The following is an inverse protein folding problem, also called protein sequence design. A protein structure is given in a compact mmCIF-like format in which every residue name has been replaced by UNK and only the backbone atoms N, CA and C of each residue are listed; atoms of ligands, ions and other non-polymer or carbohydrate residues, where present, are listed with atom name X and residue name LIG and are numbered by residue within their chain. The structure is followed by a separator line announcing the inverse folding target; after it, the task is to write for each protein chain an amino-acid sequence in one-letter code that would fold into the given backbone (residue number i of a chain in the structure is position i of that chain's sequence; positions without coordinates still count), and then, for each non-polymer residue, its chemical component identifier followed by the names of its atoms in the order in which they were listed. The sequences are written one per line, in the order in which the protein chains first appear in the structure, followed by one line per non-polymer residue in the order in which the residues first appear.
data_IF_965510255018
#
_entry.id   IF_965510255018
#
_cell.length_a   1.000
_cell.length_b   1.000
_cell.length_c   1.000
_cell.angle_alpha   90.00
_cell.angle_beta   90.00
_cell.angle_gamma   90.00
#
_symmetry.space_group_name_H-M   'P 1'
#
loop_
_entity.id
_entity.type
_entity.pdbx_description
1 polymer ?
#
# COMPACT_ATOMS: atom_id res chain seq x y z
N UNK A 1 19.30 20.28 -1.58
CA UNK A 1 18.21 20.69 -0.81
C UNK A 1 18.24 19.54 0.43
N UNK A 2 18.37 19.19 1.95
CA UNK A 2 18.97 18.44 2.61
C UNK A 2 17.62 17.82 3.20
N UNK A 3 17.08 17.29 2.67
CA UNK A 3 15.68 16.75 3.30
C UNK A 3 15.47 16.03 4.88
N UNK A 4 15.54 16.84 5.87
CA UNK A 4 15.24 16.38 7.20
C UNK A 4 13.95 15.21 7.00
N UNK A 5 14.11 14.34 6.70
CA UNK A 5 12.76 13.30 6.77
C UNK A 5 13.19 11.98 7.95
N UNK A 6 11.46 12.26 8.66
CA UNK A 6 11.90 11.62 9.96
C UNK A 6 11.65 9.96 9.00
N UNK A 7 12.96 9.06 9.34
CA UNK A 7 12.81 8.03 9.34
C UNK A 7 12.62 7.17 10.74
N UNK A 8 11.42 6.84 10.48
CA UNK A 8 10.81 6.09 11.66
C UNK A 8 11.00 4.51 11.16
N UNK A 9 11.63 4.05 11.61
CA UNK A 9 12.07 3.10 11.90
C UNK A 9 10.85 1.83 12.89
N UNK A 10 9.59 1.31 12.08
CA UNK A 10 8.69 0.64 11.88
C UNK A 10 9.26 -0.94 12.23
N UNK A 11 9.63 -1.20 13.84
CA UNK A 11 9.94 -2.62 13.83
C UNK A 11 8.63 -3.43 13.60
N UNK A 12 7.31 -2.96 13.42
CA UNK A 12 6.30 -4.04 13.00
C UNK A 12 5.20 -2.75 11.93
N UNK A 13 5.49 -2.43 10.89
CA UNK A 13 4.56 -1.88 9.80
C UNK A 13 3.35 -3.35 9.84
N UNK A 14 2.31 -2.49 10.80
CA UNK A 14 1.04 -3.47 10.83
C UNK A 14 0.13 -3.48 9.77
N UNK A 15 -0.01 -2.66 8.81
CA UNK A 15 -0.48 -2.71 7.50
C UNK A 15 0.45 -1.99 6.24
N UNK A 16 0.21 -2.63 5.21
CA UNK A 16 0.79 -1.59 3.92
C UNK A 16 0.11 -2.63 2.72
N UNK A 17 0.28 -2.09 1.73
CA UNK A 17 0.08 -2.83 0.16
C UNK A 17 1.19 -3.01 -0.16
N UNK A 18 1.42 -4.24 -0.61
CA UNK A 18 2.10 -5.47 -1.02
C UNK A 18 2.43 -5.22 -2.44
N UNK A 19 1.52 -6.16 -3.21
CA UNK A 19 1.55 -5.84 -4.64
C UNK A 19 0.41 -5.08 -5.42
N UNK A 20 -0.02 -4.43 -6.42
CA UNK A 20 -0.87 -3.45 -7.02
C UNK A 20 -1.01 -4.27 -8.80
N UNK A 21 -1.09 -5.94 -8.58
CA UNK A 21 -0.66 -6.50 -9.86
C UNK A 21 -1.92 -5.74 -10.97
N UNK A 22 -2.32 -6.22 -12.28
CA UNK A 22 -3.01 -5.81 -13.46
C UNK A 22 -4.68 -5.66 -12.77
N UNK A 23 -4.46 -6.85 -12.23
CA UNK A 23 -5.85 -7.58 -12.21
C UNK A 23 -6.11 -7.30 -10.26
N UNK A 24 -5.24 -6.89 -9.49
CA UNK A 24 -5.42 -7.28 -7.74
C UNK A 24 -4.60 -6.42 -6.90
N UNK A 25 -4.85 -5.88 -5.68
CA UNK A 25 -4.52 -5.26 -4.78
C UNK A 25 -4.09 -6.54 -3.62
N UNK A 26 -2.96 -6.75 -3.00
CA UNK A 26 -2.99 -7.54 -1.89
C UNK A 26 -1.96 -6.47 -0.39
N UNK A 27 -2.59 -6.47 0.13
CA UNK A 27 -2.58 -5.79 1.23
C UNK A 27 -2.14 -6.86 2.59
N UNK A 28 -0.87 -6.17 3.49
CA UNK A 28 -0.29 -7.46 4.59
C UNK A 28 -0.66 -6.49 5.53
N UNK A 29 -1.58 -7.29 7.22
CA UNK A 29 -1.62 -6.86 8.00
C UNK A 29 -1.14 -7.39 8.87
N UNK A 30 -1.47 -7.31 10.17
CA UNK A 30 -0.87 -7.86 11.59
C UNK A 30 -1.84 -7.61 12.36
N UNK A 31 -2.56 -6.88 12.72
CA UNK A 31 -3.65 -6.12 13.36
C UNK A 31 -5.10 -7.38 12.59
N UNK A 32 -6.03 -7.77 13.75
CA UNK A 32 -7.29 -8.06 13.16
C UNK A 32 -8.32 -6.62 13.10
N UNK A 33 -8.04 -5.55 13.65
CA UNK A 33 -8.86 -4.44 13.85
C UNK A 33 -8.40 -3.90 12.36
N UNK A 34 -7.81 -3.98 11.39
CA UNK A 34 -7.51 -3.25 10.22
C UNK A 34 -8.82 -4.13 9.15
N UNK A 35 -9.36 -5.13 9.39
CA UNK A 35 -10.50 -5.64 8.80
C UNK A 35 -11.70 -5.15 8.57
N UNK A 36 -12.06 -3.95 9.98
CA UNK A 36 -12.88 -2.60 9.70
C UNK A 36 -12.90 -1.25 8.93
N UNK A 37 -12.03 -1.36 8.53
CA UNK A 37 -11.62 -0.76 7.26
C UNK A 37 -11.34 -1.52 5.99
N UNK A 38 -10.59 -2.09 6.12
CA UNK A 38 -10.36 -2.93 4.52
C UNK A 38 -11.64 -3.75 4.18
N UNK A 39 -12.29 -4.50 5.04
CA UNK A 39 -14.32 -5.18 4.26
C UNK A 39 -14.63 -4.21 3.14
N UNK A 40 -15.04 -2.67 3.90
CA UNK A 40 -16.26 -1.90 3.47
C UNK A 40 -15.22 -1.82 2.40
N UNK A 41 -14.25 -1.52 1.65
CA UNK A 41 -13.40 -0.96 0.82
C UNK A 41 -13.48 -2.40 -0.51
N UNK A 42 -14.06 -3.84 -0.10
CA UNK A 42 -14.41 -4.80 -1.02
C UNK A 42 -13.43 -6.10 -0.43
N UNK A 43 -12.02 -5.35 0.51
CA UNK A 43 -11.01 -6.76 0.72
C UNK A 43 -11.69 -7.94 0.82
N UNK A 44 -11.23 -8.87 0.46
CA UNK A 44 -11.14 -10.16 1.28
C UNK A 44 -10.31 -10.68 1.92
N UNK A 45 -10.50 -11.44 3.18
CA UNK A 45 -9.04 -11.69 3.91
C UNK A 45 -8.93 -13.29 3.41
N UNK A 46 -7.61 -13.48 3.07
CA UNK A 46 -7.36 -14.95 2.52
C UNK A 46 -6.94 -15.91 3.52
N UNK A 47 -7.83 -16.62 4.11
CA UNK A 47 -7.70 -17.61 5.23
C UNK A 47 -6.87 -18.63 5.24
N UNK A 48 -5.96 -19.14 3.85
CA UNK A 48 -5.31 -19.83 3.57
C UNK A 48 -3.75 -19.50 3.98
N UNK A 49 -3.41 -18.37 4.81
CA UNK A 49 -2.16 -17.87 4.89
C UNK A 49 -2.33 -18.10 6.03
N UNK A 50 -2.00 -18.58 7.30
CA UNK A 50 -1.50 -18.34 8.77
C UNK A 50 -0.46 -18.47 9.35
N UNK A 51 0.49 -17.38 8.37
CA UNK A 51 1.74 -16.86 9.24
C UNK A 51 1.28 -14.75 8.96
N UNK A 52 0.39 -14.29 8.59
CA UNK A 52 0.21 -13.27 8.26
C UNK A 52 -1.30 -13.62 8.04
N UNK A 53 -1.80 -11.87 8.26
CA UNK A 53 -3.15 -11.71 7.52
C UNK A 53 -2.96 -11.00 6.49
N UNK A 54 -3.54 -11.64 5.34
CA UNK A 54 -3.73 -11.52 4.18
C UNK A 54 -4.83 -10.68 3.82
N UNK A 55 -4.90 -9.66 2.86
CA UNK A 55 -6.27 -9.16 2.24
C UNK A 55 -6.38 -9.02 0.69
N UNK A 56 -6.97 -9.46 0.08
CA UNK A 56 -6.85 -9.99 -1.46
C UNK A 56 -8.23 -9.22 -1.84
N UNK A 57 -7.76 -7.95 -3.15
CA UNK A 57 -9.17 -7.46 -3.88
C UNK A 57 -8.48 -7.82 -5.37
N UNK A 58 -9.63 -8.69 -6.04
CA UNK A 58 -9.51 -8.50 -7.60
C UNK A 58 -10.59 -7.51 -7.93
N UNK A 59 -9.81 -6.67 -8.77
CA UNK A 59 -10.47 -5.30 -9.69
C UNK A 59 -10.44 -5.88 -11.29
N UNK A 60 -11.59 -5.37 -11.86
CA UNK A 60 -11.55 -5.14 -13.51
C UNK A 60 -11.51 -4.19 -14.31
N UNK A 61 -10.87 -3.13 -13.99
CA UNK A 61 -10.48 -2.27 -14.61
C UNK A 61 -9.35 -1.08 -13.79
N UNK A 62 -8.43 -0.52 -14.52
CA UNK A 62 -7.74 0.73 -14.27
C UNK A 62 -8.73 1.92 -13.34
N UNK A 63 -9.42 2.00 -13.81
CA UNK A 63 -10.19 3.23 -13.15
C UNK A 63 -10.74 2.91 -11.24
N UNK A 64 -11.23 1.39 -11.20
CA UNK A 64 -11.42 0.73 -9.74
C UNK A 64 -10.61 0.66 -9.38
N UNK A 65 -9.28 0.83 -9.50
CA UNK A 65 -7.76 0.59 -8.99
C UNK A 65 -7.48 1.52 -8.99
N UNK A 66 -7.34 2.91 -9.45
CA UNK A 66 -7.07 4.22 -9.17
C UNK A 66 -8.10 4.73 -8.18
N UNK A 67 -9.30 4.52 -8.16
CA UNK A 67 -10.16 4.81 -6.75
C UNK A 67 -9.86 4.07 -5.59
N UNK A 68 -9.72 3.16 -5.76
CA UNK A 68 -8.93 2.01 -4.50
C UNK A 68 -7.71 2.45 -3.99
N UNK A 69 -6.87 2.44 -4.79
CA UNK A 69 -5.55 3.75 -4.37
C UNK A 69 -5.51 4.88 -3.89
N UNK A 70 -6.75 5.58 -4.28
CA UNK A 70 -6.90 6.94 -3.68
C UNK A 70 -7.62 6.91 -2.38
N UNK A 71 -8.40 5.69 -1.72
CA UNK A 71 -9.32 5.98 -1.07
C UNK A 71 -7.85 4.95 0.34
N UNK A 72 -6.87 4.09 0.14
CA UNK A 72 -6.41 3.54 0.88
C UNK A 72 -5.05 4.55 1.07
N UNK A 73 -4.77 5.07 0.22
CA UNK A 73 -3.91 7.05 0.51
C UNK A 73 -4.56 7.44 1.42
N UNK A 74 -5.86 7.79 1.28
CA UNK A 74 -6.72 8.52 2.55
C UNK A 74 -6.98 7.91 3.76
N UNK A 75 -6.98 6.46 3.70
CA UNK A 75 -7.22 5.67 4.93
C UNK A 75 -5.36 5.97 5.03
N UNK A 76 -4.10 6.49 4.87
CA UNK A 76 -3.02 6.45 5.37
C UNK A 76 -2.14 4.86 5.34
N UNK A 77 -2.80 4.17 4.17
CA UNK A 77 -2.19 3.16 4.23
C UNK A 77 -0.73 3.24 3.51
N UNK A 78 0.60 2.60 3.88
CA UNK A 78 1.55 3.01 3.18
C UNK A 78 1.57 1.87 1.70
N UNK A 79 2.15 2.47 1.31
CA UNK A 79 2.59 1.63 -0.35
C UNK A 79 4.11 1.03 -0.60
N UNK A 80 3.80 -0.25 -0.59
CA UNK A 80 5.12 -1.07 -0.45
C UNK A 80 5.96 -0.47 -1.60
N UNK A 81 7.52 -0.55 -1.47
CA UNK A 81 8.67 -0.55 -2.34
C UNK A 81 8.81 -2.12 -2.42
N UNK A 82 8.84 -2.36 -3.75
CA UNK A 82 9.39 -4.01 -3.85
C UNK A 82 10.46 -3.70 -5.23
N UNK A 83 11.57 -4.17 -5.23
CA UNK A 83 13.05 -4.05 -5.95
C UNK A 83 12.55 -4.98 -7.46
N UNK A 84 11.31 -5.24 -7.29
CA UNK A 84 10.95 -6.33 -8.39
C UNK A 84 9.11 -6.61 -8.52
N UNK A 85 8.85 -6.78 -9.74
CA UNK A 85 7.43 -6.63 -10.27
C UNK A 85 7.23 -5.43 -10.27
N UNK A 86 5.43 -5.12 -9.89
CA UNK A 86 5.29 -3.97 -10.42
C UNK A 86 4.98 -3.30 -8.74
N UNK A 87 5.73 -2.66 -7.97
CA UNK A 87 5.35 -1.96 -6.77
C UNK A 87 4.28 -0.76 -6.72
N UNK A 88 3.47 -1.49 -5.76
CA UNK A 88 2.40 -0.19 -5.29
C UNK A 88 2.57 1.23 -5.34
N UNK A 89 3.94 1.70 -5.05
CA UNK A 89 4.42 3.21 -5.11
C UNK A 89 4.41 3.41 -6.63
N UNK A 90 5.33 2.83 -7.58
CA UNK A 90 5.26 2.75 -8.64
C UNK A 90 3.80 2.84 -9.30
N UNK A 91 3.45 1.84 -9.46
CA UNK A 91 1.94 2.19 -10.00
C UNK A 91 0.98 3.01 -9.40
N UNK A 92 1.23 3.78 -8.48
CA UNK A 92 0.62 5.32 -7.80
C UNK A 92 1.21 6.25 -8.74
N UNK A 93 2.67 6.18 -8.84
CA UNK A 93 3.13 7.45 -9.30
C UNK A 93 3.22 7.26 -11.47
N UNK A 94 2.71 6.28 -11.65
CA UNK A 94 2.26 5.87 -12.88
C UNK A 94 0.81 7.22 -13.30
N UNK A 95 0.34 6.38 -12.34
CA UNK A 95 -1.34 6.58 -12.17
C UNK A 95 -1.35 8.32 -12.31
N UNK A 96 -0.36 8.72 -11.38
CA UNK A 96 -0.60 10.40 -10.83
C UNK A 96 0.35 11.32 -12.25
N UNK A 97 1.10 10.43 -13.11
CA UNK A 97 1.70 11.33 -14.21
C UNK A 97 0.75 11.01 -15.54
N UNK A 98 -0.38 10.33 -15.53
CA UNK A 98 -1.13 10.02 -16.38
C UNK A 98 -2.40 11.12 -15.79
N UNK A 99 -2.03 11.84 -14.08
CA UNK A 99 -3.56 12.58 -13.76
C UNK A 99 -5.05 11.72 -13.33
N UNK A 100 -4.38 10.50 -13.09
CA UNK A 100 -5.70 9.62 -12.87
C UNK A 100 -6.00 9.94 -11.17
N UNK A 101 -4.78 9.88 -10.68
CA UNK A 101 -4.45 10.01 -9.23
C UNK A 101 -3.80 11.36 -8.86
N UNK A 102 -3.34 11.89 -7.21
CA UNK A 102 -2.76 13.00 -6.52
C UNK A 102 -2.66 12.76 -5.32
N UNK A 103 -2.28 13.78 -4.90
CA UNK A 103 -2.11 14.30 -3.45
C UNK A 103 -0.16 13.86 -2.40
N UNK A 104 0.00 13.68 -1.45
CA UNK A 104 0.67 12.85 -0.72
C UNK A 104 0.40 11.74 -0.19
N UNK A 105 1.31 10.47 -0.28
CA UNK A 105 1.21 9.12 0.01
C UNK A 105 2.44 9.05 0.69
N UNK A 106 2.14 7.71 1.99
CA UNK A 106 3.09 7.24 2.68
C UNK A 106 3.71 6.06 1.57
N UNK A 107 5.17 6.09 1.25
CA UNK A 107 5.52 4.93 0.82
C UNK A 107 6.45 3.97 1.97
N UNK A 108 6.24 2.76 1.94
CA UNK A 108 7.02 1.65 3.08
C UNK A 108 8.15 1.00 1.79
N UNK A 109 9.73 0.61 2.84
CA UNK A 109 10.31 -0.12 2.26
C UNK A 109 11.20 -0.85 3.69
N UNK A 110 11.28 -2.28 2.96
CA UNK A 110 11.96 -3.32 4.12
C UNK A 110 13.88 -2.46 3.42
N UNK A 111 14.30 -2.25 4.72
CA UNK A 111 15.44 -2.00 4.86
C UNK A 111 16.42 -3.18 5.90
N UNK A 112 18.08 -2.90 6.26
CA UNK A 112 18.71 -3.40 7.33
C UNK A 112 18.08 -3.04 8.14
N UNK A 113 17.39 -4.10 8.91
CA UNK A 113 16.61 -3.74 10.78
C UNK A 113 15.36 -3.60 10.77
N UNK A 114 14.22 -3.31 9.87
CA UNK A 114 12.90 -3.29 9.91
C UNK A 114 12.49 -2.34 8.28
N UNK A 115 11.08 -2.11 9.02
CA UNK A 115 10.52 -1.21 7.65
C UNK A 115 11.19 0.04 7.82
N UNK A 116 11.05 0.64 6.62
CA UNK A 116 11.39 2.62 6.76
C UNK A 116 10.23 2.97 6.08
N UNK A 117 9.61 3.95 6.55
CA UNK A 117 8.07 4.57 5.78
C UNK A 117 8.57 5.97 5.99
N UNK A 118 7.83 6.31 4.24
CA UNK A 118 8.25 8.03 4.11
C UNK A 118 6.99 8.82 3.51
N UNK A 119 6.94 9.91 3.84
CA UNK A 119 6.02 10.50 3.10
C UNK A 119 6.09 11.12 1.49
N UNK A 120 6.42 10.49 1.10
CA UNK A 120 6.32 11.54 -0.73
C UNK A 120 5.91 12.47 -0.74
N UNK A 121 5.97 14.11 -1.01
CA UNK A 121 5.51 15.32 -1.77
C UNK A 121 6.09 15.46 -3.35
N UNK A 122 5.29 15.78 -4.05
CA UNK A 122 5.72 16.04 -5.38
C UNK A 122 6.29 17.62 -5.16
#
# INVERSE_FOLDING_TARGET
MTFKMPVYSDEHASLFIVACDADRIIIYSNAQEDALRLLPLGFNKDEDRTDKIVYVLQLGNDAEKTKLLTALRDLGVPFGYAPAGWPPSAVFELFREHGLVGGLYQQIFRGVGGFIRVTLDN
#
